data_IF_896434511580
#
_entry.id   IF_896434511580
#
_cell.length_a   1.000
_cell.length_b   1.000
_cell.length_c   1.000
_cell.angle_alpha   90.00
_cell.angle_beta   90.00
_cell.angle_gamma   90.00
#
_symmetry.space_group_name_H-M   'P 1'
#
loop_
_entity.id
_entity.type
_entity.pdbx_description
1 polymer ?
#
# COMPACT_ATOMS: atom_id res chain seq x y z
N UNK A 1 -55.84 -12.79 -24.70
CA UNK A 1 -55.13 -13.89 -25.22
C UNK A 1 -53.96 -13.01 -25.75
N UNK A 2 -52.58 -12.92 -26.00
CA UNK A 2 -51.09 -12.12 -25.82
C UNK A 2 -51.05 -11.83 -23.99
N UNK A 3 -49.93 -12.04 -24.02
CA UNK A 3 -48.96 -12.65 -24.36
C UNK A 3 -47.29 -12.15 -23.54
N UNK A 4 -47.08 -12.87 -22.88
CA UNK A 4 -45.25 -12.83 -22.14
C UNK A 4 -44.60 -11.90 -23.00
N UNK A 5 -43.26 -11.03 -22.06
CA UNK A 5 -42.06 -10.75 -22.37
C UNK A 5 -41.61 -10.49 -20.86
N UNK A 6 -41.46 -11.32 -19.72
CA UNK A 6 -40.56 -11.18 -18.59
C UNK A 6 -38.96 -10.83 -19.10
N UNK A 7 -38.50 -9.82 -18.71
CA UNK A 7 -36.90 -9.97 -19.52
C UNK A 7 -36.01 -10.66 -17.95
N UNK A 8 -36.04 -11.83 -18.09
CA UNK A 8 -35.05 -11.98 -17.11
C UNK A 8 -33.30 -11.85 -17.56
N UNK A 9 -32.77 -10.95 -16.97
CA UNK A 9 -31.42 -10.93 -17.17
C UNK A 9 -30.67 -12.03 -16.44
N UNK A 10 -30.22 -12.56 -16.67
CA UNK A 10 -28.66 -13.49 -16.60
C UNK A 10 -27.95 -12.66 -16.53
N UNK A 11 -27.61 -11.93 -15.04
CA UNK A 11 -25.84 -12.02 -14.56
C UNK A 11 -25.48 -13.14 -15.26
N UNK A 12 -24.40 -13.26 -15.96
CA UNK A 12 -23.69 -13.99 -16.29
C UNK A 12 -22.38 -13.50 -15.00
N UNK A 13 -22.44 -14.56 -13.74
CA UNK A 13 -21.14 -14.46 -12.49
C UNK A 13 -19.84 -14.66 -13.46
N UNK A 14 -19.11 -13.44 -13.43
CA UNK A 14 -17.73 -13.88 -13.87
C UNK A 14 -17.21 -14.44 -12.49
N UNK A 15 -17.39 -16.02 -12.18
CA UNK A 15 -16.61 -16.76 -11.18
C UNK A 15 -15.01 -16.23 -11.32
N UNK A 16 -14.49 -15.24 -11.10
CA UNK A 16 -13.10 -15.16 -10.47
C UNK A 16 -12.67 -16.18 -9.81
N UNK A 17 -11.59 -17.07 -10.11
CA UNK A 17 -11.27 -18.32 -9.84
C UNK A 17 -10.35 -17.82 -8.20
N UNK A 18 -10.70 -17.78 -6.97
CA UNK A 18 -10.36 -17.45 -6.17
C UNK A 18 -8.87 -18.00 -6.39
N UNK A 19 -7.51 -17.06 -6.17
CA UNK A 19 -6.64 -18.40 -6.45
C UNK A 19 -6.40 -18.73 -4.83
N UNK A 20 -6.90 -20.18 -4.64
CA UNK A 20 -6.10 -20.74 -3.84
C UNK A 20 -4.92 -20.41 -3.10
N UNK A 21 -4.90 -20.51 -1.90
CA UNK A 21 -3.88 -19.97 -0.75
C UNK A 21 -2.71 -21.12 -1.31
N UNK A 22 -1.24 -20.63 -1.82
CA UNK A 22 -0.10 -21.12 -1.88
C UNK A 22 0.20 -21.73 -0.74
N UNK A 23 -0.10 -23.19 -0.44
CA UNK A 23 0.27 -23.64 0.59
C UNK A 23 1.62 -24.18 1.39
N UNK A 24 2.78 -22.83 0.08
CA UNK A 24 4.36 -23.11 0.39
C UNK A 24 4.14 -21.95 1.59
N UNK A 25 4.89 -22.25 2.47
CA UNK A 25 5.76 -21.34 3.59
C UNK A 25 6.79 -20.58 3.02
N UNK A 26 7.04 -19.33 3.52
CA UNK A 26 7.91 -18.56 2.71
C UNK A 26 9.06 -18.69 3.47
N UNK A 27 10.25 -19.07 2.17
CA UNK A 27 11.65 -19.58 2.93
C UNK A 27 12.04 -18.43 3.76
N UNK A 28 12.07 -18.24 4.77
CA UNK A 28 12.04 -17.44 5.77
C UNK A 28 13.70 -16.76 6.29
N UNK A 29 14.86 -18.08 6.12
CA UNK A 29 16.18 -18.29 6.29
C UNK A 29 16.62 -16.96 4.67
N UNK A 30 16.11 -17.74 3.86
CA UNK A 30 16.93 -16.65 2.09
C UNK A 30 16.18 -15.30 2.96
N UNK A 31 14.68 -14.72 3.39
CA UNK A 31 13.97 -13.91 2.87
C UNK A 31 14.85 -13.03 4.41
N UNK A 32 15.62 -13.42 5.42
CA UNK A 32 15.85 -12.75 6.33
C UNK A 32 17.16 -12.13 6.01
N UNK A 33 18.13 -12.50 4.95
CA UNK A 33 18.82 -12.62 4.44
C UNK A 33 19.31 -11.27 3.29
N UNK A 34 18.23 -11.08 2.64
CA UNK A 34 17.93 -10.22 1.83
C UNK A 34 17.10 -8.81 2.31
N UNK A 35 16.55 -9.71 3.31
CA UNK A 35 15.31 -8.26 3.85
C UNK A 35 15.55 -8.48 5.52
N UNK A 36 16.56 -8.12 6.68
CA UNK A 36 16.98 -8.39 7.48
C UNK A 36 15.59 -7.80 8.24
N UNK A 37 15.60 -6.80 7.82
CA UNK A 37 14.37 -5.74 8.16
C UNK A 37 13.07 -5.59 8.10
N UNK A 38 12.75 -6.73 7.56
CA UNK A 38 11.26 -6.67 7.19
C UNK A 38 10.56 -7.30 8.51
N UNK A 39 9.78 -6.14 8.82
CA UNK A 39 8.66 -6.33 10.05
C UNK A 39 7.75 -7.55 9.74
N UNK A 40 7.96 -9.27 10.85
CA UNK A 40 7.45 -10.00 10.19
C UNK A 40 6.28 -9.99 11.63
N UNK A 41 5.18 -10.91 11.60
CA UNK A 41 3.93 -11.11 12.50
C UNK A 41 4.36 -12.40 13.21
N UNK A 42 4.80 -12.49 14.70
CA UNK A 42 4.33 -13.54 15.18
C UNK A 42 3.74 -13.90 16.33
N UNK A 43 2.72 -14.68 16.26
CA UNK A 43 2.14 -15.19 17.35
C UNK A 43 2.68 -15.73 18.42
N UNK A 44 2.64 -15.51 19.64
CA UNK A 44 3.12 -15.81 20.43
C UNK A 44 2.09 -16.82 21.41
N UNK A 45 2.35 -17.69 22.10
CA UNK A 45 1.51 -18.67 22.82
C UNK A 45 2.27 -18.40 24.44
N UNK A 46 1.38 -18.91 25.26
CA UNK A 46 2.03 -18.70 27.07
C UNK A 46 0.58 -20.19 27.23
N UNK A 47 1.70 -20.92 27.98
CA UNK A 47 0.92 -21.49 28.69
C UNK A 47 0.35 -21.08 30.30
N UNK A 48 0.60 -20.24 30.52
CA UNK A 48 -0.30 -18.89 31.52
C UNK A 48 -0.86 -17.72 30.94
N UNK A 49 -1.49 -16.73 31.28
CA UNK A 49 -1.84 -15.44 31.02
C UNK A 49 -0.92 -14.62 30.61
N UNK A 50 -0.44 -13.72 30.18
CA UNK A 50 0.59 -12.44 30.48
C UNK A 50 0.61 -11.87 31.25
N UNK A 51 1.70 -11.86 31.78
CA UNK A 51 1.69 -10.89 32.56
C UNK A 51 2.80 -9.48 32.54
N UNK A 52 2.67 -8.48 33.65
CA UNK A 52 3.54 -7.66 32.54
C UNK A 52 4.97 -7.77 32.68
N UNK A 53 5.50 -8.74 33.61
CA UNK A 53 7.08 -8.85 33.45
C UNK A 53 7.26 -9.70 32.09
N UNK A 54 6.31 -10.78 31.72
CA UNK A 54 6.36 -11.30 31.01
C UNK A 54 6.79 -10.38 29.47
N UNK A 55 5.44 -9.70 29.56
CA UNK A 55 5.44 -8.22 28.42
C UNK A 55 7.31 -7.33 28.20
N UNK A 56 7.75 -7.35 29.22
CA UNK A 56 8.70 -6.63 29.89
C UNK A 56 9.87 -7.61 28.85
N UNK A 57 9.82 -8.65 29.45
CA UNK A 57 10.62 -9.79 29.21
C UNK A 57 10.79 -9.97 27.52
N UNK A 58 9.45 -10.06 26.32
CA UNK A 58 9.36 -10.14 25.42
C UNK A 58 9.78 -8.80 24.47
N UNK A 59 9.46 -7.63 24.83
CA UNK A 59 9.97 -6.31 24.66
C UNK A 59 12.10 -5.83 24.28
N UNK A 60 12.32 -6.71 25.44
CA UNK A 60 13.52 -7.21 26.00
C UNK A 60 14.23 -7.93 24.42
N UNK A 61 13.60 -8.92 23.92
CA UNK A 61 13.82 -9.31 22.86
C UNK A 61 13.10 -8.68 21.89
N UNK A 62 12.64 -7.49 21.70
CA UNK A 62 12.47 -6.80 20.31
C UNK A 62 10.83 -7.05 19.50
N UNK A 63 10.06 -7.79 20.46
CA UNK A 63 8.66 -8.26 20.42
C UNK A 63 7.86 -7.18 20.94
N UNK A 64 7.16 -6.61 19.92
CA UNK A 64 6.42 -5.72 20.15
C UNK A 64 4.48 -6.03 19.97
N UNK A 65 4.07 -5.68 20.98
CA UNK A 65 2.32 -6.28 20.26
C UNK A 65 1.86 -5.56 19.04
N UNK A 66 1.33 -6.45 17.87
CA UNK A 66 1.62 -5.86 16.29
C UNK A 66 -0.28 -5.30 16.13
N UNK A 67 -0.85 -5.57 16.82
CA UNK A 67 -2.07 -4.83 16.98
C UNK A 67 -3.08 -4.30 17.69
N UNK A 68 -2.30 -4.64 18.65
CA UNK A 68 -2.76 -3.37 20.24
C UNK A 68 -2.14 -2.84 21.10
N UNK A 69 -2.66 -2.38 22.07
CA UNK A 69 -1.59 -1.63 23.10
C UNK A 69 -1.20 -2.71 23.89
N UNK A 70 0.02 -2.51 24.91
CA UNK A 70 0.40 -3.85 25.61
C UNK A 70 -0.17 -4.46 26.32
N UNK A 71 -1.09 -3.16 27.37
CA UNK A 71 -2.20 -3.16 28.66
C UNK A 71 -3.00 -4.18 27.75
N UNK A 72 -3.75 -4.36 26.65
CA UNK A 72 -4.87 -4.98 26.35
C UNK A 72 -4.33 -6.47 25.70
N UNK A 73 -2.53 -6.71 26.14
CA UNK A 73 -2.33 -8.21 26.01
C UNK A 73 -2.18 -8.73 27.73
N UNK A 74 -2.19 -7.99 28.63
CA UNK A 74 -2.22 -8.92 30.05
C UNK A 74 -3.64 -9.90 30.03
N UNK A 75 -3.32 -10.57 30.46
CA UNK A 75 -4.48 -11.47 31.58
C UNK A 75 -4.36 -12.38 29.96
N UNK A 76 -4.28 -12.34 28.93
CA UNK A 76 -4.07 -12.99 27.33
C UNK A 76 -3.30 -14.43 27.20
N UNK A 77 -3.61 -16.00 26.86
CA UNK A 77 -2.44 -16.66 26.71
C UNK A 77 -2.15 -16.87 25.35
N UNK A 78 -2.62 -15.81 24.12
CA UNK A 78 -2.34 -15.76 23.09
C UNK A 78 -2.43 -14.41 22.40
N UNK A 79 -1.27 -14.03 21.85
CA UNK A 79 -1.00 -12.75 21.12
C UNK A 79 -0.25 -12.56 20.06
N UNK A 80 -0.70 -11.38 19.13
CA UNK A 80 0.28 -11.11 17.72
C UNK A 80 1.24 -10.52 18.18
N UNK A 81 2.27 -10.48 18.24
CA UNK A 81 3.74 -9.86 17.99
C UNK A 81 4.49 -9.09 16.89
N UNK A 82 5.24 -8.51 16.64
CA UNK A 82 6.21 -7.92 15.59
C UNK A 82 6.96 -8.04 15.76
N UNK A 83 8.62 -8.05 15.26
CA UNK A 83 9.64 -8.13 15.08
C UNK A 83 10.65 -7.65 13.51
N UNK A 84 11.45 -7.25 13.59
CA UNK A 84 12.43 -7.56 12.48
C UNK A 84 12.76 -8.90 12.53
N UNK A 85 12.51 -9.44 11.32
CA UNK A 85 13.07 -11.12 10.79
C UNK A 85 14.35 -11.59 11.20
N UNK A 86 15.44 -10.60 10.78
CA UNK A 86 16.87 -10.75 11.17
C UNK A 86 17.04 -11.46 12.94
N UNK A 87 15.87 -10.38 13.66
CA UNK A 87 16.35 -9.78 15.18
C UNK A 87 15.47 -11.54 15.83
N UNK A 88 14.53 -11.35 14.84
CA UNK A 88 13.62 -13.40 15.19
C UNK A 88 14.35 -14.62 14.66
N UNK A 89 14.86 -14.55 13.81
CA UNK A 89 15.95 -15.50 13.01
C UNK A 89 17.36 -15.68 14.04
N UNK A 90 17.45 -14.89 14.81
CA UNK A 90 18.47 -14.66 15.38
C UNK A 90 18.57 -15.00 16.93
N UNK A 91 17.08 -14.65 17.25
CA UNK A 91 16.82 -14.90 19.19
C UNK A 91 16.97 -16.10 19.47
N UNK A 92 17.90 -16.45 20.21
CA UNK A 92 17.57 -17.64 21.03
C UNK A 92 15.93 -18.11 21.39
N UNK A 93 16.16 -19.48 21.43
CA UNK A 93 14.51 -19.94 21.92
C UNK A 93 13.86 -19.28 23.02
N UNK A 94 12.63 -18.80 22.76
CA UNK A 94 11.55 -18.10 23.73
C UNK A 94 11.46 -18.81 25.24
N UNK A 95 12.36 -18.14 26.33
CA UNK A 95 11.78 -18.79 27.67
C UNK A 95 10.54 -19.23 27.96
N UNK A 96 10.66 -20.52 29.08
CA UNK A 96 8.95 -21.06 29.72
C UNK A 96 8.91 -19.76 30.22
N UNK A 97 7.24 -19.37 29.99
CA UNK A 97 6.37 -20.40 29.54
C UNK A 97 6.04 -20.31 27.58
N UNK A 98 6.89 -19.63 26.91
CA UNK A 98 5.86 -19.21 25.80
C UNK A 98 6.65 -20.09 24.60
N UNK A 99 5.94 -20.05 23.41
CA UNK A 99 6.17 -20.90 22.43
C UNK A 99 5.64 -19.45 21.10
N UNK A 100 6.22 -19.71 20.15
CA UNK A 100 6.49 -18.48 19.30
C UNK A 100 6.48 -19.01 17.67
N UNK A 101 5.60 -18.77 16.72
CA UNK A 101 5.42 -18.53 14.96
C UNK A 101 5.31 -17.71 14.37
N UNK A 102 6.45 -17.47 13.38
CA UNK A 102 5.81 -16.88 12.33
C UNK A 102 4.65 -16.66 11.42
N UNK A 103 3.72 -16.17 11.67
CA UNK A 103 2.52 -16.03 10.52
C UNK A 103 2.70 -15.86 9.41
N UNK A 104 2.59 -17.28 8.44
CA UNK A 104 2.40 -17.31 6.87
C UNK A 104 1.44 -16.80 6.67
N UNK A 105 0.03 -17.07 6.75
CA UNK A 105 -1.26 -16.43 6.50
C UNK A 105 -2.19 -15.75 8.18
N UNK A 106 -2.49 -15.14 8.23
CA UNK A 106 -3.82 -14.17 8.88
C UNK A 106 -4.54 -13.43 8.00
N UNK A 107 -5.57 -13.37 9.35
CA UNK A 107 -6.41 -12.78 9.08
C UNK A 107 -6.08 -11.04 9.65
N UNK A 108 -6.40 -9.90 8.51
CA UNK A 108 -5.97 -8.30 9.06
C UNK A 108 -7.72 -7.85 9.13
N UNK A 109 -8.30 -6.96 9.85
CA UNK A 109 -9.51 -6.38 10.13
C UNK A 109 -9.05 -5.35 10.54
N UNK A 110 -9.77 -4.21 10.08
CA UNK A 110 -9.75 -3.23 10.75
C UNK A 110 -10.71 -2.05 10.16
N UNK A 111 -10.58 -0.52 10.63
CA UNK A 111 -10.89 0.47 10.02
C UNK A 111 -9.70 1.34 9.79
N UNK A 112 -10.15 2.17 8.44
CA UNK A 112 -9.20 2.90 8.07
C UNK A 112 -10.15 4.77 8.02
N UNK A 113 -9.59 5.37 8.59
CA UNK A 113 -10.61 6.31 8.68
C UNK A 113 -9.71 7.74 7.84
N UNK A 114 -10.47 8.39 7.42
CA UNK A 114 -10.13 9.75 6.81
C UNK A 114 -11.06 10.88 7.14
N UNK A 115 -10.68 12.54 7.22
CA UNK A 115 -10.83 13.47 7.48
C UNK A 115 -11.00 14.54 6.87
N UNK A 116 -11.49 15.22 6.25
CA UNK A 116 -11.25 16.47 5.76
C UNK A 116 -12.04 17.93 6.26
N UNK A 117 -11.62 18.89 6.08
CA UNK A 117 -12.62 20.32 6.58
C UNK A 117 -12.14 21.21 5.37
N UNK A 118 -13.99 21.79 4.77
CA UNK A 118 -13.51 22.62 3.91
C UNK A 118 -12.77 23.75 4.45
N UNK A 119 -11.20 24.22 3.89
CA UNK A 119 -11.40 25.58 4.15
C UNK A 119 -11.42 26.86 3.49
N UNK A 120 -12.34 26.28 2.16
CA UNK A 120 -12.74 27.58 1.09
C UNK A 120 -13.41 28.71 1.53
N UNK A 121 -13.02 30.09 1.70
CA UNK A 121 -13.74 30.93 2.51
C UNK A 121 -15.03 31.39 1.61
N UNK A 122 -15.89 31.67 2.61
CA UNK A 122 -17.28 32.15 2.53
C UNK A 122 -17.54 30.64 0.96
N UNK A 123 -17.25 29.75 1.24
CA UNK A 123 -17.63 28.80 0.34
C UNK A 123 -18.60 27.83 0.84
N UNK A 124 -19.87 27.95 -0.12
CA UNK A 124 -20.97 27.53 -0.10
C UNK A 124 -21.30 26.99 -1.62
N UNK A 125 -21.55 25.96 -1.67
CA UNK A 125 -21.48 25.11 -2.96
C UNK A 125 -21.15 23.62 -3.18
N UNK A 126 -21.45 23.42 -4.14
CA UNK A 126 -21.20 21.81 -4.29
C UNK A 126 -20.47 20.98 -4.25
N UNK A 127 -19.81 20.08 -3.82
CA UNK A 127 -18.59 18.90 -3.82
C UNK A 127 -18.76 17.97 -4.21
N UNK A 128 -18.02 17.11 -5.36
CA UNK A 128 -17.83 15.75 -5.81
C UNK A 128 -16.31 15.50 -5.06
N UNK A 129 -16.66 14.20 -3.87
CA UNK A 129 -15.55 13.83 -3.94
C UNK A 129 -15.04 12.45 -3.80
N UNK A 130 -13.92 11.97 -4.66
CA UNK A 130 -14.01 10.74 -5.28
C UNK A 130 -12.08 10.10 -4.12
N UNK A 131 -12.85 9.24 -3.39
CA UNK A 131 -11.17 8.72 -2.68
C UNK A 131 -11.58 7.15 -3.26
N UNK A 132 -9.98 6.81 -2.58
CA UNK A 132 -10.07 5.15 -3.14
C UNK A 132 -10.04 4.57 -1.44
N UNK A 133 -11.18 3.77 -1.24
CA UNK A 133 -11.17 2.60 -0.34
C UNK A 133 -10.66 1.59 -0.39
N UNK A 134 -10.08 0.54 0.85
CA UNK A 134 -9.33 -1.08 0.58
C UNK A 134 -9.53 -1.71 -0.46
N UNK A 135 -8.92 -1.96 -1.42
CA UNK A 135 -8.80 -2.69 -2.48
C UNK A 135 -7.80 -4.39 -2.47
N UNK A 136 -8.55 -5.00 -3.37
CA UNK A 136 -7.47 -6.28 -3.78
C UNK A 136 -5.92 -6.05 -3.88
N UNK A 137 -4.57 -6.76 -3.33
CA UNK A 137 -3.89 -6.48 -3.88
C UNK A 137 -2.86 -8.01 -3.68
N UNK A 138 -1.07 -7.88 -4.26
CA UNK A 138 -0.54 -9.10 -4.22
C UNK A 138 -0.76 -9.41 -2.39
N UNK A 139 -0.57 -11.03 -2.46
CA UNK A 139 -0.98 -11.64 -1.06
C UNK A 139 -1.73 -11.12 0.29
N UNK A 140 -2.97 -10.75 -0.66
CA UNK A 140 -3.73 -9.72 0.15
C UNK A 140 -5.38 -9.95 -0.26
N UNK A 141 -6.27 -10.63 -0.32
CA UNK A 141 -7.45 -11.34 -0.56
C UNK A 141 -8.77 -9.85 0.57
N UNK A 142 -9.44 -9.56 -0.28
CA UNK A 142 -10.62 -8.54 0.57
C UNK A 142 -11.60 -9.35 0.63
N UNK A 143 -11.98 -10.12 1.92
CA UNK A 143 -13.37 -10.96 2.00
C UNK A 143 -14.36 -9.97 2.29
N UNK A 144 -13.81 -8.61 3.03
CA UNK A 144 -15.17 -7.47 3.31
C UNK A 144 -14.69 -6.04 3.30
N UNK A 145 -15.90 -5.51 3.08
CA UNK A 145 -15.54 -3.82 3.47
C UNK A 145 -16.68 -3.14 3.32
N UNK A 146 -17.03 -2.38 4.07
CA UNK A 146 -17.97 -1.08 4.45
C UNK A 146 -17.42 0.20 4.35
N UNK A 147 -18.33 1.26 3.73
CA UNK A 147 -17.70 2.26 4.43
C UNK A 147 -19.04 3.13 5.26
N UNK A 148 -18.99 4.06 5.99
CA UNK A 148 -19.81 5.23 6.61
C UNK A 148 -19.09 6.41 6.54
N UNK A 149 -20.02 7.44 5.92
CA UNK A 149 -19.50 8.52 5.55
C UNK A 149 -20.42 9.82 6.26
N UNK A 150 -20.09 10.93 6.74
CA UNK A 150 -20.85 11.56 7.59
C UNK A 150 -19.84 13.48 6.76
N UNK A 151 -21.29 14.48 6.84
CA UNK A 151 -22.49 13.52 7.04
C UNK A 151 -22.92 13.15 5.63
N UNK A 152 -23.69 12.00 6.15
CA UNK A 152 -24.24 11.22 4.82
C UNK A 152 -24.80 11.99 3.86
N UNK A 153 -24.42 11.40 2.26
CA UNK A 153 -24.78 11.82 1.08
C UNK A 153 -25.00 10.46 0.04
N UNK A 154 -25.42 11.28 -1.05
CA UNK A 154 -25.30 10.34 -2.13
C UNK A 154 -23.68 9.67 -2.46
N UNK A 155 -23.60 8.42 -2.24
CA UNK A 155 -22.38 8.04 -2.55
C UNK A 155 -22.44 6.68 -3.46
N UNK A 156 -21.36 6.08 -3.94
CA UNK A 156 -21.45 5.51 -5.31
C UNK A 156 -19.83 4.74 -5.34
N UNK A 157 -19.81 3.26 -5.56
CA UNK A 157 -18.82 2.59 -5.30
C UNK A 157 -18.33 1.86 -6.85
N UNK A 158 -16.86 2.59 -7.16
CA UNK A 158 -16.82 2.08 -8.90
C UNK A 158 -15.03 1.49 -8.73
N UNK A 159 -14.97 0.31 -9.56
CA UNK A 159 -14.15 -0.57 -9.96
C UNK A 159 -13.23 0.04 -10.92
N UNK A 160 -12.11 0.65 -11.05
CA UNK A 160 -11.91 0.51 -12.31
C UNK A 160 -10.97 -0.65 -12.79
N UNK A 161 -10.24 -0.68 -13.93
CA UNK A 161 -9.11 -1.67 -14.53
C UNK A 161 -8.52 -1.98 -13.64
N UNK A 162 -7.54 -1.32 -12.69
CA UNK A 162 -6.28 -1.83 -12.24
C UNK A 162 -7.14 -2.64 -10.73
N UNK A 163 -8.77 -2.08 -10.59
CA UNK A 163 -8.93 -2.70 -9.40
C UNK A 163 -9.31 -1.51 -8.35
N UNK A 164 -8.62 -0.23 -8.28
CA UNK A 164 -8.98 0.47 -7.35
C UNK A 164 -10.48 0.57 -7.15
N UNK A 165 -10.71 0.57 -5.79
CA UNK A 165 -12.15 1.02 -4.93
C UNK A 165 -12.49 2.49 -5.06
N UNK A 166 -12.74 3.17 -6.26
CA UNK A 166 -13.16 4.27 -5.84
C UNK A 166 -14.75 4.77 -5.12
N UNK A 167 -14.96 5.15 -3.81
CA UNK A 167 -15.89 5.88 -3.53
C UNK A 167 -16.00 6.61 -3.68
N UNK A 168 -17.11 7.35 -4.67
CA UNK A 168 -17.45 8.50 -4.91
C UNK A 168 -19.01 9.30 -4.10
N UNK A 169 -18.57 10.37 -4.14
CA UNK A 169 -19.49 11.13 -2.74
C UNK A 169 -20.19 12.40 -3.51
N UNK A 170 -21.31 12.76 -3.65
CA UNK A 170 -21.91 13.78 -4.16
C UNK A 170 -22.74 14.87 -3.21
N UNK A 171 -22.31 15.98 -2.89
CA UNK A 171 -22.47 17.26 -1.98
C UNK A 171 -23.29 17.88 -2.57
N UNK A 172 -24.61 18.29 -2.63
CA UNK A 172 -25.23 19.31 -3.23
C UNK A 172 -24.82 20.79 -3.09
N UNK A 173 -24.60 20.82 -1.30
CA UNK A 173 -24.47 21.70 -1.38
C UNK A 173 -23.27 21.58 0.31
N UNK A 174 -22.30 21.91 0.25
CA UNK A 174 -21.07 21.55 1.09
C UNK A 174 -20.29 23.69 1.75
N UNK A 175 -20.54 23.70 3.15
CA UNK A 175 -20.03 25.17 3.67
C UNK A 175 -18.86 24.93 4.07
N UNK A 176 -17.79 26.14 4.27
CA UNK A 176 -16.66 26.98 4.55
C UNK A 176 -16.81 26.22 6.21
N UNK A 177 -15.85 25.71 6.82
CA UNK A 177 -16.19 24.84 7.98
C UNK A 177 -16.33 23.84 8.50
N UNK A 178 -17.12 23.22 7.07
CA UNK A 178 -18.04 22.01 7.42
C UNK A 178 -16.66 20.58 7.30
N UNK A 179 -16.90 19.84 8.02
CA UNK A 179 -15.91 18.76 8.53
C UNK A 179 -16.52 17.33 7.49
N UNK A 180 -15.80 16.34 6.42
CA UNK A 180 -16.07 15.11 6.48
C UNK A 180 -15.67 14.18 6.91
N UNK A 181 -16.25 13.25 7.27
CA UNK A 181 -15.57 11.79 7.69
C UNK A 181 -16.11 11.27 7.15
N UNK A 182 -15.04 9.82 6.73
CA UNK A 182 -14.55 9.04 6.09
C UNK A 182 -14.84 7.64 6.82
N UNK A 183 -15.24 6.70 7.08
CA UNK A 183 -14.80 5.24 7.76
C UNK A 183 -15.01 4.51 6.97
N UNK A 184 -13.93 3.28 6.33
CA UNK A 184 -13.52 2.36 5.59
C UNK A 184 -13.38 1.24 6.58
N UNK A 185 -14.67 0.14 6.42
CA UNK A 185 -14.27 -1.41 7.31
C UNK A 185 -13.56 -2.31 6.37
N UNK A 186 -12.63 -3.34 6.73
CA UNK A 186 -12.22 -3.95 5.99
C UNK A 186 -11.90 -5.55 6.67
N UNK A 187 -11.71 -6.37 6.05
CA UNK A 187 -11.33 -7.79 6.20
C UNK A 187 -10.65 -8.42 5.04
N UNK A 188 -9.08 -8.45 5.52
CA UNK A 188 -8.03 -9.30 4.69
C UNK A 188 -7.76 -10.76 4.81
N UNK A 189 -7.48 -11.56 4.09
CA UNK A 189 -6.96 -12.64 4.19
C UNK A 189 -5.41 -12.43 3.69
N UNK A 190 -4.35 -12.33 4.72
CA UNK A 190 -3.42 -12.08 4.08
C UNK A 190 -2.30 -13.56 3.91
N UNK A 191 -1.97 -13.59 2.57
CA UNK A 191 -0.85 -14.54 2.76
C UNK A 191 0.43 -14.37 2.23
N UNK A 192 1.46 -14.53 3.26
CA UNK A 192 2.69 -14.12 3.18
C UNK A 192 3.76 -14.25 1.61
N UNK A 193 3.47 -15.92 1.53
CA UNK A 193 4.50 -16.35 0.53
C UNK A 193 3.78 -15.61 -1.19
N UNK A 194 2.67 -15.32 -1.02
CA UNK A 194 2.18 -14.66 -1.78
C UNK A 194 2.63 -12.90 -1.64
N UNK A 195 2.24 -12.44 -0.55
CA UNK A 195 2.85 -11.44 -0.94
C UNK A 195 4.68 -11.38 -1.32
N UNK A 196 5.12 -12.03 -1.01
CA UNK A 196 6.88 -12.07 -0.67
C UNK A 196 7.13 -12.64 -1.68
N UNK A 197 6.51 -13.04 -2.90
CA UNK A 197 6.75 -13.91 -4.10
C UNK A 197 6.30 -12.15 -5.32
N UNK A 198 6.27 -11.26 -5.06
CA UNK A 198 5.77 -10.09 -5.48
C UNK A 198 6.48 -9.26 -5.02
N UNK A 199 7.77 -8.98 -4.43
CA UNK A 199 8.82 -8.41 -3.84
C UNK A 199 9.68 -8.40 -4.77
N UNK A 200 10.40 -7.29 -5.20
CA UNK A 200 10.97 -6.74 -6.03
C UNK A 200 12.69 -7.56 -5.46
N UNK A 201 12.77 -7.44 -4.35
CA UNK A 201 14.08 -7.81 -4.30
C UNK A 201 14.22 -9.36 -3.73
N UNK A 202 13.10 -9.75 -3.85
CA UNK A 202 12.93 -11.39 -3.63
C UNK A 202 12.53 -11.79 -5.27
N UNK A 203 12.68 -11.48 -6.40
CA UNK A 203 12.59 -11.44 -7.92
C UNK A 203 13.82 -12.36 -8.23
N UNK A 204 13.28 -13.30 -9.26
CA UNK A 204 14.72 -14.38 -9.77
C UNK A 204 15.35 -13.84 -10.16
N UNK A 205 16.21 -14.57 -11.59
CA UNK A 205 17.10 -14.25 -12.02
C UNK A 205 16.67 -13.54 -13.52
N UNK A 206 16.91 -12.42 -13.95
CA UNK A 206 16.97 -11.98 -15.61
C UNK A 206 16.07 -12.71 -16.19
N UNK A 207 14.97 -12.79 -16.97
CA UNK A 207 14.21 -13.21 -18.19
C UNK A 207 14.67 -12.14 -18.94
N UNK A 208 14.53 -13.25 -20.51
CA UNK A 208 14.58 -11.76 -21.63
C UNK A 208 13.30 -12.51 -22.49
N UNK A 209 12.43 -12.58 -21.60
CA UNK A 209 10.93 -12.84 -21.61
C UNK A 209 10.73 -11.29 -22.94
N UNK A 210 9.72 -11.53 -23.87
CA UNK A 210 9.29 -10.36 -24.15
C UNK A 210 8.07 -9.60 -23.52
N UNK A 211 7.92 -8.16 -23.35
CA UNK A 211 7.13 -7.56 -22.42
C UNK A 211 5.39 -7.41 -23.23
N UNK A 212 4.49 -7.93 -22.26
CA UNK A 212 3.15 -8.44 -22.89
C UNK A 212 2.69 -6.84 -23.83
N UNK A 213 1.55 -6.87 -24.52
CA UNK A 213 1.54 -5.80 -24.87
C UNK A 213 0.58 -4.37 -24.10
N UNK A 214 -0.13 -5.01 -22.94
CA UNK A 214 -0.64 -4.48 -21.47
C UNK A 214 0.29 -4.01 -21.25
N UNK A 215 1.56 -4.17 -21.02
CA UNK A 215 2.56 -3.83 -20.38
C UNK A 215 3.76 -2.37 -20.68
N UNK A 216 3.64 -2.42 -22.34
CA UNK A 216 4.60 -1.38 -22.73
C UNK A 216 3.83 -0.16 -22.78
N UNK A 217 2.83 0.08 -22.18
CA UNK A 217 2.40 1.76 -21.84
C UNK A 217 3.13 2.43 -20.61
N UNK A 218 3.17 1.09 -20.04
CA UNK A 218 4.32 1.65 -18.77
C UNK A 218 5.68 2.02 -19.40
N UNK A 219 6.46 1.61 -20.23
CA UNK A 219 7.42 2.35 -20.65
C UNK A 219 7.42 3.96 -20.91
N UNK A 220 6.50 4.61 -21.51
CA UNK A 220 5.80 5.68 -22.20
C UNK A 220 6.04 6.72 -20.90
N UNK A 221 6.50 8.02 -21.39
CA UNK A 221 6.05 8.55 -20.35
C UNK A 221 4.60 9.30 -20.50
N UNK A 222 4.00 9.71 -19.26
CA UNK A 222 2.19 10.41 -18.46
C UNK A 222 2.36 11.52 -17.94
N UNK A 223 1.34 12.07 -17.48
CA UNK A 223 1.04 12.64 -16.47
C UNK A 223 2.15 12.51 -15.13
N UNK A 224 3.13 13.85 -15.04
CA UNK A 224 3.80 13.83 -13.99
C UNK A 224 5.19 12.38 -14.00
N UNK A 225 4.71 11.62 -14.92
CA UNK A 225 6.14 10.80 -15.57
C UNK A 225 6.92 11.10 -16.51
N UNK A 226 7.75 11.68 -17.12
CA UNK A 226 8.83 11.76 -18.28
C UNK A 226 9.61 11.11 -17.70
N UNK A 227 10.03 10.03 -18.54
CA UNK A 227 11.10 9.18 -19.14
C UNK A 227 12.39 10.22 -19.58
N UNK A 228 11.88 10.95 -20.59
CA UNK A 228 12.81 11.93 -21.21
C UNK A 228 13.63 12.60 -20.31
N UNK A 229 13.63 12.94 -19.00
CA UNK A 229 14.26 14.30 -17.78
C UNK A 229 15.66 13.56 -18.28
N UNK A 230 16.40 14.98 -18.43
CA UNK A 230 17.94 14.55 -18.48
C UNK A 230 18.49 13.81 -17.71
N UNK A 231 17.99 13.58 -16.33
CA UNK A 231 18.69 13.60 -15.10
C UNK A 231 18.52 11.67 -15.30
N UNK A 232 17.10 11.35 -15.79
CA UNK A 232 16.78 9.69 -16.01
C UNK A 232 17.56 8.93 -16.86
N UNK A 233 17.35 9.89 -18.21
CA UNK A 233 18.79 9.48 -19.28
C UNK A 233 19.89 9.63 -19.11
N UNK A 234 20.52 10.69 -18.27
CA UNK A 234 21.52 10.34 -18.37
C UNK A 234 22.44 9.25 -17.15
N UNK A 235 21.38 8.64 -16.13
CA UNK A 235 21.16 7.52 -15.50
C UNK A 235 21.34 6.44 -15.90
N UNK A 236 20.14 6.23 -16.93
CA UNK A 236 20.19 4.73 -17.45
C UNK A 236 20.82 4.66 -18.82
N UNK A 237 21.76 5.43 -19.32
CA UNK A 237 22.62 5.49 -19.90
C UNK A 237 23.91 4.90 -19.01
N UNK A 238 24.36 5.42 -18.15
CA UNK A 238 24.95 5.09 -16.99
C UNK A 238 25.17 3.49 -16.24
N UNK A 239 23.70 3.26 -16.37
CA UNK A 239 23.65 1.95 -16.32
C UNK A 239 24.36 0.57 -17.44
N UNK A 240 24.65 1.22 -18.50
CA UNK A 240 25.16 0.32 -19.78
C UNK A 240 24.23 -0.63 -20.25
N UNK A 241 24.63 -1.35 -20.87
CA UNK A 241 24.05 -2.34 -21.99
C UNK A 241 23.02 -3.41 -21.80
N UNK A 242 22.24 -4.05 -22.32
CA UNK A 242 21.28 -5.18 -22.15
C UNK A 242 22.12 -6.57 -22.00
N UNK A 243 21.59 -7.39 -21.28
CA UNK A 243 20.12 -7.26 -20.72
C UNK A 243 20.02 -6.69 -19.21
N UNK A 244 18.59 -6.11 -18.90
CA UNK A 244 18.46 -5.22 -18.32
C UNK A 244 17.96 -6.10 -16.94
N UNK A 245 18.72 -6.28 -15.65
CA UNK A 245 17.94 -6.75 -14.76
C UNK A 245 17.27 -5.58 -14.00
N UNK A 246 15.88 -5.73 -13.81
CA UNK A 246 15.19 -4.85 -13.37
C UNK A 246 15.20 -4.54 -11.28
N UNK A 247 15.90 -5.82 -11.00
CA UNK A 247 15.55 -5.49 -9.44
C UNK A 247 17.56 -5.46 -9.15
N UNK A 248 18.11 -5.35 -9.77
CA UNK A 248 19.65 -4.73 -9.93
C UNK A 248 19.68 -3.27 -10.44
N UNK A 249 18.43 -3.01 -10.94
CA UNK A 249 18.65 -1.69 -12.02
C UNK A 249 17.76 -0.72 -10.69
N UNK A 250 16.61 -1.51 -9.83
CA UNK A 250 16.02 -0.80 -8.62
C UNK A 250 16.81 -0.53 -7.43
N UNK A 251 17.76 -1.18 -7.08
CA UNK A 251 18.66 -1.58 -6.65
C UNK A 251 19.90 -0.25 -6.61
N UNK A 252 20.19 -0.47 -7.47
CA UNK A 252 20.81 0.84 -8.35
C UNK A 252 20.26 2.16 -7.98
N UNK A 253 19.13 2.25 -8.57
CA UNK A 253 18.62 3.27 -8.17
C UNK A 253 17.96 3.94 -6.73
N UNK A 254 17.40 3.10 -6.36
CA UNK A 254 17.13 3.40 -4.50
C UNK A 254 18.63 4.08 -3.92
N UNK A 255 20.08 3.50 -4.69
CA UNK A 255 20.95 3.78 -3.91
C UNK A 255 21.32 5.19 -4.52
N UNK A 256 21.12 5.95 -5.96
CA UNK A 256 20.99 6.91 -6.26
C UNK A 256 20.37 8.17 -5.61
N UNK A 257 18.92 7.31 -5.34
CA UNK A 257 17.63 8.62 -4.81
C UNK A 257 18.30 8.92 -3.29
N UNK A 258 18.51 7.67 -2.22
CA UNK A 258 19.25 8.26 -0.91
C UNK A 258 20.41 9.27 -0.95
N UNK A 259 21.29 9.17 -2.34
CA UNK A 259 22.26 10.04 -1.71
C UNK A 259 22.02 11.47 -3.13
N UNK A 260 20.54 11.45 -3.56
CA UNK A 260 20.50 12.58 -4.17
C UNK A 260 18.95 13.58 -3.47
N UNK A 261 18.38 12.62 -2.87
CA UNK A 261 17.25 13.14 -2.61
C UNK A 261 16.86 13.09 -1.05
N UNK A 262 16.63 14.08 -0.42
CA UNK A 262 16.84 14.11 1.01
C UNK A 262 15.24 14.04 1.40
N UNK A 263 14.76 12.94 2.83
CA UNK A 263 13.43 13.00 2.78
C UNK A 263 12.95 13.59 3.53
N UNK A 264 11.83 14.67 3.12
CA UNK A 264 11.00 15.62 3.10
C UNK A 264 9.86 14.77 4.27
N UNK A 265 10.41 14.99 5.49
CA UNK A 265 9.57 15.02 7.29
C UNK A 265 9.02 16.04 7.12
N UNK A 266 9.48 17.04 7.33
CA UNK A 266 8.31 18.26 7.09
C UNK A 266 6.75 17.73 6.41
N UNK A 267 6.95 17.65 5.12
CA UNK A 267 5.83 17.38 4.33
C UNK A 267 5.11 16.18 4.96
N UNK A 268 5.74 15.20 5.07
CA UNK A 268 4.99 14.09 5.82
C UNK A 268 4.50 13.87 6.91
N UNK A 269 5.14 15.32 7.93
CA UNK A 269 4.14 15.91 9.24
C UNK A 269 3.10 15.98 9.11
N UNK A 270 3.46 17.41 7.85
CA UNK A 270 2.56 18.07 7.85
C UNK A 270 0.86 17.42 7.06
N UNK A 271 1.43 16.78 6.56
CA UNK A 271 0.38 15.88 5.73
C UNK A 271 -0.55 15.00 6.42
N UNK A 272 -0.13 14.08 7.49
CA UNK A 272 -0.15 13.17 7.93
C UNK A 272 -0.92 13.56 9.40
N UNK A 273 -0.30 14.79 9.78
CA UNK A 273 -0.59 15.75 10.81
C UNK A 273 -2.03 17.06 10.99
N UNK A 274 -2.32 16.75 9.45
CA UNK A 274 -3.85 17.10 9.53
C UNK A 274 -3.28 18.93 9.15
N UNK A 275 -1.92 19.45 8.65
CA UNK A 275 -1.85 20.53 8.78
C UNK A 275 -1.56 20.82 6.78
N UNK A 276 -2.00 20.43 6.17
CA UNK A 276 -1.74 20.56 4.72
C UNK A 276 -3.53 20.85 4.42
N UNK A 277 -3.28 21.61 3.52
CA UNK A 277 -4.36 22.26 2.78
C UNK A 277 -4.37 22.26 1.46
N UNK A 278 -4.77 21.41 0.50
CA UNK A 278 -5.18 21.50 -0.58
C UNK A 278 -6.44 21.78 -1.58
N UNK A 279 -6.41 22.50 -2.52
CA UNK A 279 -7.00 22.91 -3.58
C UNK A 279 -7.18 21.77 -4.91
N UNK A 280 -6.15 20.81 -4.86
CA UNK A 280 -6.24 19.08 -5.88
C UNK A 280 -4.90 18.65 -5.11
N UNK A 281 -5.37 17.36 -4.87
CA UNK A 281 -4.51 16.69 -4.31
C UNK A 281 -2.91 16.14 -5.23
N UNK A 282 -3.53 16.68 -6.67
CA UNK A 282 -2.65 16.67 -7.16
C UNK A 282 -1.22 17.67 -7.04
N UNK A 283 -1.55 18.77 -6.23
CA UNK A 283 -0.47 19.46 -6.04
C UNK A 283 0.47 18.86 -4.75
N UNK A 284 0.33 17.74 -4.10
CA UNK A 284 1.04 16.79 -3.26
C UNK A 284 2.04 16.07 -3.75
N UNK A 285 1.75 16.29 -5.27
CA UNK A 285 2.95 15.51 -5.98
C UNK A 285 3.68 16.20 -6.55
N UNK A 286 4.68 16.40 -5.78
CA UNK A 286 5.69 17.48 -6.75
C UNK A 286 6.56 17.16 -8.37
N UNK A 287 6.77 17.68 -9.09
CA UNK A 287 6.57 17.25 -10.44
C UNK A 287 8.45 16.83 -10.26
N UNK A 288 8.73 15.37 -11.05
CA UNK A 288 10.44 15.30 -10.87
C UNK A 288 11.19 16.28 -11.39
N UNK A 289 11.26 17.20 -12.14
CA UNK A 289 12.34 18.24 -12.20
C UNK A 289 12.73 18.90 -11.21
N UNK A 290 11.45 19.10 -10.45
CA UNK A 290 11.26 20.26 -9.19
C UNK A 290 11.62 19.92 -7.90
N UNK A 291 11.87 18.52 -7.78
CA UNK A 291 12.04 17.41 -6.70
C UNK A 291 13.80 16.78 -6.93
N UNK A 292 14.39 16.88 -7.82
CA UNK A 292 15.65 17.14 -8.08
C UNK A 292 16.39 18.68 -7.92
N UNK A 293 15.98 19.42 -8.50
CA UNK A 293 16.63 20.41 -8.00
C UNK A 293 16.77 21.07 -6.68
N UNK A 294 15.43 20.92 -6.44
CA UNK A 294 15.67 20.58 -4.64
C UNK A 294 16.65 19.70 -3.76
N UNK A 295 16.61 18.62 -4.69
CA UNK A 295 17.06 17.54 -3.33
C UNK A 295 16.34 16.79 -2.72
N UNK A 296 15.11 17.06 -2.57
CA UNK A 296 13.99 16.75 -1.24
C UNK A 296 12.95 16.43 -1.91
N UNK A 297 12.19 15.41 -1.16
CA UNK A 297 10.65 14.81 -1.45
C UNK A 297 10.52 13.93 -0.28
N UNK A 298 9.10 13.85 -0.40
CA UNK A 298 9.02 12.41 0.02
C UNK A 298 8.19 11.21 -0.82
N UNK A 299 7.56 10.42 -0.05
CA UNK A 299 6.80 9.10 -0.95
C UNK A 299 6.01 9.56 -1.80
N UNK A 300 5.41 10.77 -1.76
CA UNK A 300 4.56 11.20 -3.49
C UNK A 300 5.27 11.39 -4.41
N UNK A 301 6.67 12.34 -4.25
CA UNK A 301 7.67 12.67 -4.89
C UNK A 301 8.67 11.75 -5.54
N UNK A 302 9.27 11.02 -4.56
CA UNK A 302 9.94 9.87 -5.23
C UNK A 302 9.31 8.98 -6.47
N UNK A 303 8.33 8.68 -5.71
CA UNK A 303 7.69 7.36 -6.66
C UNK A 303 7.55 7.83 -8.45
N UNK A 304 7.06 9.34 -8.02
CA UNK A 304 7.28 9.97 -10.02
C UNK A 304 8.59 9.80 -10.37
N UNK A 305 9.53 10.03 -9.49
CA UNK A 305 11.19 10.22 -9.88
C UNK A 305 11.42 8.55 -10.34
N UNK A 306 11.34 7.76 -9.09
CA UNK A 306 11.82 6.35 -9.56
C UNK A 306 10.91 5.50 -11.05
N UNK A 307 9.49 5.94 -11.28
CA UNK A 307 9.29 5.47 -12.35
C UNK A 307 9.88 6.75 -13.57
N UNK A 308 10.16 7.36 -13.56
CA UNK A 308 10.77 8.09 -14.48
C UNK A 308 12.26 7.96 -14.70
N UNK A 309 12.69 7.37 -13.93
CA UNK A 309 14.44 6.95 -13.79
C UNK A 309 13.96 5.17 -14.54
N UNK A 310 13.13 4.46 -13.94
CA UNK A 310 13.05 3.30 -14.73
C UNK A 310 12.64 2.99 -15.86
N UNK A 311 11.80 3.94 -16.14
CA UNK A 311 11.46 4.10 -17.73
C UNK A 311 12.03 4.24 -18.53
N UNK A 312 12.69 5.25 -17.97
CA UNK A 312 14.25 5.56 -18.92
C UNK A 312 15.27 4.47 -19.56
N UNK A 313 15.03 4.16 -18.58
CA UNK A 313 16.17 2.52 -18.47
C UNK A 313 15.52 1.40 -19.07
N UNK A 314 14.37 1.43 -19.62
CA UNK A 314 13.78 0.49 -20.43
C UNK A 314 12.89 -0.46 -19.49
N UNK A 315 12.56 -0.37 -18.20
CA UNK A 315 12.02 -1.32 -17.10
C UNK A 315 10.62 -0.13 -17.49
N UNK A 316 9.37 -1.15 -17.17
CA UNK A 316 7.75 -0.67 -17.08
C UNK A 316 7.75 -0.89 -15.67
N UNK A 317 7.15 0.30 -15.13
CA UNK A 317 7.19 1.65 -13.85
C UNK A 317 5.37 1.77 -13.62
N UNK A 318 4.88 1.54 -12.54
CA UNK A 318 3.81 2.28 -12.39
C UNK A 318 3.72 2.76 -10.93
N UNK A 319 3.07 3.99 -10.50
CA UNK A 319 2.92 4.36 -8.86
C UNK A 319 1.67 3.60 -8.56
N UNK A 320 2.11 3.12 -7.30
CA UNK A 320 0.92 2.26 -6.34
C UNK A 320 0.80 3.16 -5.33
N UNK A 321 -0.02 2.82 -4.40
CA UNK A 321 -0.05 3.39 -2.97
C UNK A 321 -0.60 3.08 -1.94
N UNK A 322 -0.73 2.86 -0.69
CA UNK A 322 -0.99 2.13 0.65
C UNK A 322 -1.35 3.11 1.86
N UNK A 323 -1.97 2.94 3.04
CA UNK A 323 -2.32 3.50 3.63
C UNK A 323 -1.01 3.74 4.50
N UNK A 324 -0.54 5.50 4.24
CA UNK A 324 0.78 5.99 4.28
C UNK A 324 2.21 6.25 4.10
N UNK A 325 1.86 5.24 2.91
CA UNK A 325 3.28 5.60 2.14
C UNK A 325 2.76 5.08 0.17
N UNK A 326 3.48 5.82 -0.32
CA UNK A 326 3.83 5.48 -2.31
C UNK A 326 4.92 4.55 -2.46
N UNK A 327 4.85 3.87 -3.77
CA UNK A 327 5.71 3.29 -3.68
C UNK A 327 5.36 2.64 -5.35
N UNK A 328 6.74 2.19 -5.93
CA UNK A 328 6.46 2.04 -7.53
C UNK A 328 6.55 0.13 -7.29
N UNK A 329 5.31 0.00 -8.20
CA UNK A 329 5.48 -1.41 -8.83
C UNK A 329 6.04 -1.73 -10.25
N UNK A 330 7.35 -2.52 -10.58
CA UNK A 330 7.84 -2.64 -11.73
C UNK A 330 7.48 -4.02 -12.15
N UNK A 331 7.44 -4.02 -13.63
CA UNK A 331 7.53 -5.64 -14.40
C UNK A 331 9.16 -6.27 -14.30
N UNK A 332 9.04 -7.04 -13.71
CA UNK A 332 10.08 -8.03 -14.11
C UNK A 332 9.74 -9.14 -15.00
N UNK A 333 10.06 -9.09 -16.22
CA UNK A 333 10.11 -10.13 -17.34
C UNK A 333 10.30 -11.56 -16.88
N UNK A 334 8.87 -12.68 -17.26
CA UNK A 334 8.81 -14.02 -16.43
C UNK A 334 8.06 -13.69 -15.45
N UNK A 335 7.88 -12.55 -14.41
CA UNK A 335 7.56 -13.12 -13.39
C UNK A 335 6.60 -12.09 -12.90
N UNK A 336 6.11 -11.35 -13.78
CA UNK A 336 5.26 -10.23 -13.63
C UNK A 336 5.80 -9.16 -12.95
N UNK A 337 4.66 -8.28 -12.43
CA UNK A 337 4.58 -7.36 -11.70
C UNK A 337 4.80 -7.07 -10.27
N UNK A 338 5.86 -6.59 -10.09
CA UNK A 338 6.61 -6.72 -8.50
C UNK A 338 6.15 -4.99 -7.71
N UNK A 339 6.39 -5.40 -6.28
CA UNK A 339 6.27 -4.66 -5.32
C UNK A 339 7.66 -4.49 -4.71
N UNK A 340 7.81 -2.77 -4.71
CA UNK A 340 8.79 -2.54 -4.27
C UNK A 340 9.06 -2.09 -2.98
N UNK A 341 7.52 -2.19 -2.17
CA UNK A 341 7.54 -1.58 -0.76
C UNK A 341 6.22 -3.00 -0.64
N UNK A 342 6.72 -3.96 -0.06
CA UNK A 342 6.00 -4.97 0.69
C UNK A 342 5.75 -4.76 2.53
N UNK A 343 5.02 -5.14 2.68
CA UNK A 343 4.78 -4.45 4.32
C UNK A 343 3.70 -5.30 4.77
N UNK A 344 3.73 -6.32 5.95
CA UNK A 344 2.34 -7.22 6.22
C UNK A 344 1.03 -6.83 6.48
N UNK A 345 0.99 -5.68 7.18
CA UNK A 345 0.00 -5.21 8.00
C UNK A 345 -0.68 -3.52 6.64
N UNK A 346 0.18 -3.71 5.62
CA UNK A 346 -0.41 -2.77 5.11
C UNK A 346 -2.16 -2.50 4.21
N UNK A 347 -2.69 -1.45 3.68
CA UNK A 347 -4.12 -1.47 3.47
C UNK A 347 -3.41 -0.82 1.84
N UNK A 348 -3.99 -1.46 0.90
CA UNK A 348 -3.91 -1.44 -0.44
C UNK A 348 -4.79 0.08 -0.87
N UNK A 349 -4.66 0.90 -1.48
CA UNK A 349 -5.44 1.92 -1.54
C UNK A 349 -5.74 2.55 -3.06
N UNK A 350 -4.82 2.45 -3.52
CA UNK A 350 -4.44 2.81 -5.13
C UNK A 350 -3.63 2.13 -5.78
N UNK A 351 -3.41 1.89 -7.19
CA UNK A 351 -2.84 1.41 -8.69
C UNK A 351 -2.75 2.34 -9.01
N UNK A 352 -1.55 3.13 -10.09
CA UNK A 352 -2.02 3.97 -11.17
C UNK A 352 -2.85 2.93 -12.53
N UNK A 353 -3.58 2.89 -12.94
CA UNK A 353 -4.01 2.35 -14.15
C UNK A 353 -3.27 1.90 -15.61
N UNK A 354 -2.97 3.66 -15.38
CA UNK A 354 -1.87 3.72 -17.07
C UNK A 354 -0.72 4.23 -16.98
N UNK A 355 -0.26 4.94 -17.58
CA UNK A 355 0.97 5.43 -17.73
C UNK A 355 1.27 6.47 -16.94
N UNK A 356 0.49 7.27 -16.29
CA UNK A 356 -0.03 8.40 -15.67
C UNK A 356 -0.07 7.69 -14.03
N UNK A 357 0.12 9.80 -13.45
CA UNK A 357 0.15 9.36 -11.84
C UNK A 357 -1.65 10.18 -11.93
N UNK A 358 -1.71 8.97 -11.20
CA UNK A 358 -3.04 9.63 -10.11
C UNK A 358 -3.21 9.32 -8.55
N UNK A 359 -3.63 10.66 -8.26
CA UNK A 359 -3.68 10.95 -6.84
C UNK A 359 -4.70 10.21 -6.01
N UNK A 360 -4.76 9.58 -4.76
CA UNK A 360 -5.64 8.70 -4.54
C UNK A 360 -6.80 9.30 -4.08
N UNK A 361 -7.51 10.41 -3.90
CA UNK A 361 -8.17 11.11 -4.19
C UNK A 361 -8.18 12.34 -4.87
N UNK A 362 -10.05 12.90 -5.21
CA UNK A 362 -9.87 13.52 -6.37
C UNK A 362 -11.27 15.03 -5.71
N UNK A 363 -11.60 16.04 -6.06
CA UNK A 363 -12.78 16.67 -5.64
C UNK A 363 -12.90 17.61 -6.65
N UNK A 364 -14.20 18.26 -7.25
CA UNK A 364 -14.54 19.01 -7.76
C UNK A 364 -15.62 19.90 -7.23
N UNK A 365 -15.54 20.87 -7.11
CA UNK A 365 -14.78 21.79 -7.35
C UNK A 365 -13.60 22.16 -7.15
N UNK A 366 -12.35 22.70 -7.53
CA UNK A 366 -10.88 22.59 -6.56
C UNK A 366 -11.07 23.54 -6.01
N UNK A 367 -11.55 23.58 -4.85
CA UNK A 367 -11.77 24.08 -3.26
C UNK A 367 -10.78 23.72 -2.22
N UNK A 368 -9.99 24.68 -1.47
CA UNK A 368 -9.39 23.83 -0.45
C UNK A 368 -9.64 23.10 0.43
N UNK A 369 -9.22 21.90 0.44
CA UNK A 369 -9.56 20.69 1.51
C UNK A 369 -8.23 20.58 2.27
N UNK A 370 -8.21 20.85 4.28
CA UNK A 370 -7.45 20.49 5.16
C UNK A 370 -7.91 18.71 5.17
N UNK A 371 -6.92 17.88 5.07
CA UNK A 371 -6.56 16.19 5.47
C UNK A 371 -7.30 16.59 7.11
N UNK A 372 -8.12 16.19 7.97
CA UNK A 372 -8.25 16.52 9.35
C UNK A 372 -7.72 15.36 9.85
N UNK A 373 -7.99 13.91 9.94
CA UNK A 373 -7.57 12.60 10.34
C UNK A 373 -7.26 11.93 9.19
N UNK A 374 -5.99 11.62 9.54
CA UNK A 374 -5.62 10.42 8.46
C UNK A 374 -5.11 8.48 9.74
N UNK A 375 -6.19 8.25 9.67
CA UNK A 375 -5.42 7.00 10.78
C UNK A 375 -6.00 5.67 10.37
N UNK A 376 -5.53 4.32 10.93
CA UNK A 376 -5.96 3.24 10.64
C UNK A 376 -5.82 2.14 11.76
N UNK A 377 -6.98 1.48 12.35
CA UNK A 377 -6.54 1.17 13.35
C UNK A 377 -7.38 -0.34 13.18
N UNK A 378 -6.65 -2.20 13.38
CA UNK A 378 -6.45 -2.89 12.93
C UNK A 378 -6.50 -4.08 13.83
N UNK A 379 -7.14 -4.98 13.91
CA UNK A 379 -6.83 -6.75 14.48
C UNK A 379 -6.09 -7.53 13.44
N UNK A 380 -5.05 -8.34 14.22
CA UNK A 380 -4.83 -9.43 13.17
C UNK A 380 -5.18 -10.78 14.11
N UNK A 381 -6.04 -11.63 13.72
CA UNK A 381 -6.48 -12.92 13.58
C UNK A 381 -5.36 -14.18 13.00
N UNK A 382 -4.14 -14.77 14.05
CA UNK A 382 -4.11 -15.74 13.28
C UNK A 382 -4.96 -17.17 13.01
N UNK A 383 -4.75 -17.58 11.16
CA UNK A 383 -5.23 -18.53 11.26
C UNK A 383 -5.16 -19.94 11.81
N UNK A 384 -6.00 -20.55 12.67
CA UNK A 384 -6.18 -21.94 12.94
C UNK A 384 -5.85 -22.66 11.81
N UNK A 385 -4.57 -23.48 11.54
CA UNK A 385 -3.98 -25.10 10.93
C UNK A 385 -5.36 -25.54 11.51
N UNK A 386 -6.14 -25.80 10.23
CA UNK A 386 -7.35 -26.81 10.44
C UNK A 386 -6.19 -28.20 10.74
N UNK A 387 -6.96 -29.19 11.40
CA UNK A 387 -6.11 -30.37 12.13
C UNK A 387 -5.72 -30.93 11.24
#
# INVERSE_FOLDING_TARGET
MLGVLAFSFFTAAIAGAQPSPSNREPNWPVVARIKPKLKVLIQIQSSRPFTLADLALLADRSLTPADRDAGLVLGLNRAVFKAPLERWTAAKPLPSPFQGKILSSFILNGIYRVSFKVEAQNYRGPLDLEITAPREAFGRNLHSAGNVVRPPTAKELRIDEAGNRWLILRYPEIRQNQSIHLHFAFRYRVDMAELLRHDIFLAGQPSQAELPPDVIPFLKGGYKIDPTLPAAMAWAEAGGSSPVDARQEYIRLSRYMDRTITYDQRKRREYFGGQSVYSDLDQMYQDPPVTLANGRGACPDTVLLECAFLRARGIPCRPAGRFGHFYSVVYVPGEGWMSTSVTPTGIPLILSPGPDHLPYQKWTPAIPLRTTRWEATYRIEAQEESP
#
